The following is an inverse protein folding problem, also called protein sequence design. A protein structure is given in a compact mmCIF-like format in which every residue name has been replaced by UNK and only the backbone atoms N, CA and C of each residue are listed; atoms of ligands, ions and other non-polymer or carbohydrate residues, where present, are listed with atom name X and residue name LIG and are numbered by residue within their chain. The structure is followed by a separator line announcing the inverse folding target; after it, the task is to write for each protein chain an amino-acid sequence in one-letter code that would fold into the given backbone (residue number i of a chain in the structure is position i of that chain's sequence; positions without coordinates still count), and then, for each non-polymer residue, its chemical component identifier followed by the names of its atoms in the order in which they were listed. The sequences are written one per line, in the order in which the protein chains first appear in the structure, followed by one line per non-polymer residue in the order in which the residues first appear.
data_IF_029087449708
#
_entry.id   IF_029087449708
#
_cell.length_a   1.000
_cell.length_b   1.000
_cell.length_c   1.000
_cell.angle_alpha   90.00
_cell.angle_beta   90.00
_cell.angle_gamma   90.00
#
_symmetry.space_group_name_H-M   'P 1'
#
loop_
_entity.id
_entity.type
_entity.pdbx_description
1 polymer ?
#
# COMPACT_ATOMS: atom_id res chain seq x y z
N UNK A 1 -15.92 -26.40 6.80
CA UNK A 1 -15.77 -25.72 5.74
C UNK A 1 -15.45 -26.73 4.41
N UNK A 2 -15.35 -26.32 3.54
CA UNK A 2 -14.49 -27.09 2.10
C UNK A 2 -13.56 -26.07 2.46
N UNK A 3 -12.24 -27.09 1.59
CA UNK A 3 -11.07 -26.47 1.46
C UNK A 3 -11.12 -25.12 0.33
N UNK A 4 -11.70 -24.79 -0.59
CA UNK A 4 -12.33 -24.25 -1.27
C UNK A 4 -12.39 -22.61 -0.56
N UNK A 5 -13.48 -22.84 0.80
CA UNK A 5 -14.06 -21.62 1.39
C UNK A 5 -13.19 -20.72 2.39
N UNK A 6 -11.93 -21.88 2.88
CA UNK A 6 -10.74 -21.62 3.85
C UNK A 6 -9.72 -20.50 2.81
N UNK A 7 -9.55 -20.94 1.88
CA UNK A 7 -8.39 -20.46 1.06
C UNK A 7 -8.49 -19.30 0.66
N UNK A 8 -9.96 -19.53 -0.54
CA UNK A 8 -10.67 -18.12 -0.54
C UNK A 8 -10.83 -17.30 0.77
N UNK A 9 -11.11 -17.09 2.16
CA UNK A 9 -11.09 -16.38 3.59
C UNK A 9 -9.72 -16.25 3.47
N UNK A 10 -8.89 -16.76 3.32
CA UNK A 10 -7.13 -16.33 3.90
C UNK A 10 -6.73 -15.49 2.90
N UNK A 11 -7.15 -15.96 1.24
CA UNK A 11 -6.60 -15.08 0.62
C UNK A 11 -7.58 -13.20 0.47
N UNK A 12 -9.01 -13.74 0.55
CA UNK A 12 -9.61 -11.88 0.98
C UNK A 12 -9.23 -11.75 2.16
N UNK A 13 -8.84 -12.31 3.28
CA UNK A 13 -8.21 -11.04 4.42
C UNK A 13 -7.28 -10.55 3.69
N UNK A 14 -6.11 -11.30 3.19
CA UNK A 14 -4.46 -10.83 2.87
C UNK A 14 -4.88 -9.32 2.08
N UNK A 15 -5.58 -9.98 0.87
CA UNK A 15 -5.84 -8.82 -0.18
C UNK A 15 -6.74 -7.50 0.76
N UNK A 16 -7.45 -7.63 1.69
CA UNK A 16 -8.40 -6.60 2.12
C UNK A 16 -7.13 -5.84 3.07
N UNK A 17 -6.18 -6.39 3.92
CA UNK A 17 -5.44 -6.15 4.46
C UNK A 17 -3.82 -4.80 3.54
N UNK A 18 -3.86 -6.11 2.32
CA UNK A 18 -3.29 -5.01 1.31
C UNK A 18 -3.95 -3.69 0.84
N UNK A 19 -4.99 -3.58 0.66
CA UNK A 19 -5.51 -2.76 0.21
C UNK A 19 -5.69 -1.79 1.48
N UNK A 20 -6.01 -1.98 2.20
CA UNK A 20 -5.83 -1.43 3.77
C UNK A 20 -4.54 -0.47 3.53
N UNK A 21 -3.67 -0.62 3.65
CA UNK A 21 -1.82 -0.51 3.47
C UNK A 21 -1.68 0.49 2.57
N UNK A 22 -2.01 0.49 1.13
CA UNK A 22 -2.19 0.93 0.47
C UNK A 22 -2.75 2.11 0.09
N UNK A 23 -3.86 2.27 0.68
CA UNK A 23 -5.15 3.36 0.77
C UNK A 23 -3.89 4.28 1.89
N UNK A 24 -3.61 3.57 3.17
CA UNK A 24 -2.86 4.56 3.71
C UNK A 24 -1.73 4.74 3.50
N UNK A 25 -1.08 4.65 2.66
CA UNK A 25 0.48 4.80 1.70
C UNK A 25 0.44 6.00 0.86
N UNK A 26 -1.24 5.85 0.10
CA UNK A 26 -1.66 6.80 -1.04
C UNK A 26 -1.64 8.17 -0.32
N UNK A 27 -2.57 7.95 1.13
CA UNK A 27 -3.12 9.38 1.37
C UNK A 27 -1.73 9.96 2.40
N UNK A 28 -1.24 9.82 2.80
CA UNK A 28 0.35 9.71 3.53
C UNK A 28 1.06 10.44 2.36
N UNK A 29 0.93 9.95 0.85
CA UNK A 29 2.01 10.40 -0.26
C UNK A 29 1.27 11.85 -0.47
N UNK A 30 -0.17 11.54 -0.87
CA UNK A 30 -0.59 13.02 -0.96
C UNK A 30 -0.57 14.21 -0.43
N UNK A 31 -0.73 13.52 0.61
CA UNK A 31 -0.12 14.52 2.20
C UNK A 31 0.75 15.33 2.25
N UNK A 32 1.97 14.58 2.20
CA UNK A 32 2.92 15.07 1.75
C UNK A 32 3.54 15.80 0.60
N UNK A 33 3.01 15.66 -0.82
CA UNK A 33 2.77 16.54 -1.60
C UNK A 33 2.07 18.08 -1.67
N UNK A 34 0.95 17.47 -0.94
CA UNK A 34 0.42 18.79 -0.39
C UNK A 34 1.28 20.05 0.65
N UNK A 35 1.77 19.09 1.25
CA UNK A 35 2.70 20.04 2.40
C UNK A 35 3.76 20.60 1.77
N UNK A 36 4.60 20.01 0.94
CA UNK A 36 5.39 20.47 0.01
C UNK A 36 5.45 21.51 -1.28
N UNK A 37 4.18 21.45 -1.40
CA UNK A 37 3.60 22.42 -2.56
C UNK A 37 3.60 24.03 -1.90
N UNK A 38 2.62 23.75 -0.96
CA UNK A 38 2.30 24.85 0.55
C UNK A 38 3.57 25.45 0.90
N UNK A 39 4.68 24.71 1.25
CA UNK A 39 5.71 25.13 1.75
C UNK A 39 6.59 26.12 1.04
N UNK A 40 6.45 26.01 -0.49
CA UNK A 40 7.07 26.34 -1.90
C UNK A 40 6.02 27.88 -1.91
N UNK A 41 5.01 27.93 -1.91
CA UNK A 41 3.72 29.03 -1.93
C UNK A 41 3.81 30.09 -0.77
N UNK A 42 4.26 29.53 0.19
CA UNK A 42 4.78 30.47 1.53
C UNK A 42 5.89 31.26 0.96
N UNK A 43 6.94 30.78 0.89
CA UNK A 43 8.28 31.14 0.58
C UNK A 43 8.56 31.74 -0.19
N UNK A 44 7.60 31.93 -1.70
CA UNK A 44 7.66 32.45 -2.38
C UNK A 44 6.74 33.91 -1.87
N UNK A 45 5.74 33.87 -1.57
CA UNK A 45 4.73 35.14 -0.76
C UNK A 45 6.11 35.89 -0.06
N UNK A 46 6.27 35.41 1.25
CA UNK A 46 7.29 35.90 2.37
C UNK A 46 8.76 36.34 0.94
N UNK A 47 9.42 36.14 -0.09
CA UNK A 47 9.93 36.56 -0.88
C UNK A 47 9.52 37.82 -1.21
N UNK A 48 8.34 37.99 -2.28
CA UNK A 48 7.54 39.11 -2.81
C UNK A 48 7.69 40.62 -2.23
N UNK A 49 6.91 39.82 -0.75
CA UNK A 49 6.61 41.00 0.55
C UNK A 49 8.19 41.54 1.10
N UNK A 50 9.48 40.83 1.52
CA UNK A 50 10.26 40.88 1.17
C UNK A 50 10.94 41.88 0.66
N UNK A 51 10.84 41.39 -1.15
CA UNK A 51 11.19 42.23 -2.20
C UNK A 51 10.80 43.82 -2.42
N UNK A 52 9.19 43.93 -2.58
CA UNK A 52 8.65 45.12 -2.00
C UNK A 52 9.23 45.99 -1.39
N UNK A 53 9.35 45.78 0.05
CA UNK A 53 9.84 46.34 0.99
C UNK A 53 11.40 46.91 0.36
N UNK A 54 12.09 46.00 0.01
CA UNK A 54 13.46 46.44 0.00
C UNK A 54 13.26 47.31 -1.31
N UNK A 55 12.54 47.46 -2.46
CA UNK A 55 12.65 48.29 -3.40
C UNK A 55 11.92 49.11 -3.32
N UNK A 56 11.29 49.50 -1.75
CA UNK A 56 10.50 50.96 -1.74
C UNK A 56 11.61 51.34 -0.84
N UNK A 57 12.43 50.59 -0.47
CA UNK A 57 13.53 50.97 0.49
C UNK A 57 14.62 51.98 -0.34
N UNK A 58 15.15 51.00 -1.06
CA UNK A 58 16.05 51.35 -2.44
C UNK A 58 15.45 53.21 -3.35
N UNK A 59 14.19 53.04 -3.11
CA UNK A 59 13.74 54.06 -4.40
C UNK A 59 13.32 55.16 -3.21
N UNK A 60 13.07 55.35 -2.07
CA UNK A 60 13.30 56.00 -1.14
C UNK A 60 15.36 56.72 -1.13
N UNK A 61 16.00 55.69 -0.38
CA UNK A 61 17.30 56.10 -1.12
C UNK A 61 17.63 57.24 -1.90
N UNK A 62 17.45 56.17 -3.32
CA UNK A 62 17.38 57.34 -4.27
C UNK A 62 17.29 58.57 -4.15
N UNK A 63 15.61 58.68 -3.86
CA UNK A 63 14.93 59.65 -4.17
C UNK A 63 15.73 61.00 -2.82
N UNK A 64 16.40 60.35 -1.58
CA UNK A 64 16.83 61.28 -0.58
C UNK A 64 18.60 61.59 -1.64
N UNK A 65 19.06 60.73 -2.01
CA UNK A 65 20.04 60.88 -2.66
C UNK A 65 20.08 62.22 -3.55
N UNK A 66 19.18 61.95 -4.77
CA UNK A 66 18.62 62.72 -5.53
C UNK A 66 18.30 64.44 -5.21
N UNK A 67 17.51 64.26 -3.98
CA UNK A 67 17.16 65.52 -2.87
C UNK A 67 18.59 66.54 -2.55
N UNK A 68 19.42 65.66 -2.03
CA UNK A 68 20.61 66.07 -1.60
C UNK A 68 21.79 66.53 -2.48
N UNK A 69 21.37 66.53 -4.03
CA UNK A 69 22.70 66.07 -4.59
C UNK A 69 22.42 66.93 -6.07
N UNK A 70 20.83 66.65 -6.21
CA UNK A 70 20.07 67.31 -7.68
C UNK A 70 20.55 66.30 -8.64
N UNK A 71 21.45 65.31 -8.36
CA UNK A 71 21.97 64.67 -9.69
C UNK A 71 21.01 63.70 -10.16
N UNK A 72 20.55 63.79 -11.62
CA UNK A 72 19.29 62.79 -11.76
C UNK A 72 20.18 60.73 -11.84
N UNK A 73 21.58 60.41 -11.72
CA UNK A 73 21.65 59.55 -11.44
C UNK A 73 21.11 58.60 -9.92
N UNK A 74 21.05 59.50 -9.26
CA UNK A 74 20.64 59.23 -8.22
C UNK A 74 19.37 58.33 -8.43
N UNK A 75 18.68 58.62 -9.04
CA UNK A 75 17.33 58.44 -9.22
C UNK A 75 17.11 56.80 -10.10
N UNK A 76 18.00 56.22 -10.71
CA UNK A 76 18.10 55.14 -11.23
C UNK A 76 17.59 53.86 -10.49
N UNK A 77 18.07 53.67 -9.43
CA UNK A 77 17.02 52.69 -8.57
C UNK A 77 15.94 53.07 -8.29
N UNK A 78 15.28 54.05 -7.91
CA UNK A 78 14.37 54.36 -7.98
C UNK A 78 12.99 54.07 -9.34
N UNK A 79 13.51 54.46 -10.54
CA UNK A 79 13.35 54.35 -11.84
C UNK A 79 12.87 52.51 -12.04
N UNK A 80 14.13 51.94 -11.49
CA UNK A 80 14.13 50.33 -11.62
C UNK A 80 13.26 49.50 -10.48
N UNK A 81 12.77 49.66 -9.83
CA UNK A 81 11.35 49.49 -8.30
C UNK A 81 10.32 49.68 -8.93
N UNK A 82 10.13 50.38 -9.89
CA UNK A 82 9.07 50.92 -9.91
C UNK A 82 8.00 49.52 -10.89
N UNK A 83 8.48 49.21 -12.01
CA UNK A 83 7.96 48.29 -12.41
C UNK A 83 8.08 46.87 -11.72
N UNK A 84 9.23 46.44 -11.02
CA UNK A 84 9.11 45.19 -10.35
C UNK A 84 8.58 45.81 -8.90
N UNK A 85 8.35 46.39 -8.62
CA UNK A 85 7.37 46.85 -7.49
C UNK A 85 5.36 46.42 -7.81
N UNK A 86 5.17 47.09 -9.26
CA UNK A 86 3.97 46.77 -9.70
C UNK A 86 4.37 44.70 -10.12
N UNK A 87 5.25 44.46 -10.43
CA UNK A 87 5.09 42.90 -10.81
C UNK A 87 4.87 42.16 -9.40
N UNK A 88 5.72 42.48 -8.58
CA UNK A 88 5.60 42.03 -7.43
C UNK A 88 4.09 42.25 -6.36
N UNK A 89 3.86 43.38 -6.36
CA UNK A 89 2.07 42.91 -6.41
C UNK A 89 1.25 42.40 -6.95
N UNK A 90 1.15 42.20 -8.33
CA UNK A 90 0.60 41.16 -8.95
C UNK A 90 0.78 39.72 -8.51
N UNK A 91 1.91 39.19 -8.43
CA UNK A 91 2.17 38.17 -8.05
C UNK A 91 1.53 37.44 -6.18
N UNK A 92 1.95 38.52 -5.49
CA UNK A 92 1.24 38.33 -4.39
C UNK A 92 -0.62 38.59 -4.31
N UNK A 93 -1.24 38.97 -5.35
CA UNK A 93 -2.57 38.94 -5.38
C UNK A 93 -2.75 37.24 -6.21
N UNK A 94 -2.10 37.24 -6.85
CA UNK A 94 -2.64 35.62 -7.38
C UNK A 94 -2.30 34.73 -5.82
N UNK A 95 -0.78 34.75 -5.60
CA UNK A 95 -1.09 33.83 -4.42
C UNK A 95 -1.72 33.83 -3.18
N UNK A 96 -2.83 34.94 -2.78
CA UNK A 96 -3.21 35.63 -1.92
C UNK A 96 -4.84 35.41 -2.56
N UNK A 97 -5.53 34.69 -3.25
CA UNK A 97 -6.51 34.73 -4.29
C UNK A 97 -7.38 33.87 -3.56
N UNK A 98 -6.99 32.51 -2.59
CA UNK A 98 -8.02 32.00 -1.62
C UNK A 98 -7.54 32.40 -0.18
N UNK A 99 -7.23 33.49 -0.13
CA UNK A 99 -7.04 33.70 1.31
C UNK A 99 -7.53 35.12 1.66
N UNK A 100 -8.84 35.24 1.66
CA UNK A 100 -9.53 36.88 2.44
C UNK A 100 -8.91 37.45 2.93
N UNK A 101 -8.15 36.69 4.79
CA UNK A 101 -7.42 37.80 5.37
C UNK A 101 -6.41 38.25 4.71
N UNK A 102 -5.62 37.58 4.30
CA UNK A 102 -4.29 37.96 3.62
C UNK A 102 -5.00 38.83 2.14
N UNK A 103 -5.58 38.86 1.29
CA UNK A 103 -6.51 40.00 0.70
C UNK A 103 -6.68 40.97 1.17
N UNK A 104 -7.26 41.04 2.41
CA UNK A 104 -7.21 41.92 2.62
C UNK A 104 -6.20 43.26 3.41
N UNK A 105 -5.27 42.41 3.82
CA UNK A 105 -4.00 42.72 3.86
C UNK A 105 -3.10 43.72 3.27
N UNK A 106 -3.54 42.66 2.08
CA UNK A 106 -2.73 43.42 0.77
C UNK A 106 -3.43 44.40 0.22
N UNK A 107 -4.13 44.36 0.02
CA UNK A 107 -5.25 45.69 -1.05
C UNK A 107 -4.61 47.61 0.35
N UNK A 108 -4.43 46.94 1.76
CA UNK A 108 -3.94 47.92 2.58
C UNK A 108 -2.72 48.28 2.21
N UNK A 109 -1.67 47.60 1.66
CA UNK A 109 -0.25 47.35 1.39
C UNK A 109 -0.50 48.25 0.11
N UNK A 110 -0.94 47.83 -0.89
CA UNK A 110 -1.50 48.39 -2.12
C UNK A 110 -1.53 49.45 -2.08
N UNK A 111 -2.78 50.00 -1.53
CA UNK A 111 -3.02 51.40 -0.82
C UNK A 111 -1.47 52.39 -0.36
N UNK A 112 -1.05 51.75 0.69
CA UNK A 112 0.45 52.50 0.96
C UNK A 112 1.16 52.50 -0.02
N UNK A 113 1.24 51.51 -0.74
CA UNK A 113 2.63 51.45 -1.67
C UNK A 113 2.64 52.69 -2.51
N UNK A 114 1.26 52.38 -2.73
CA UNK A 114 0.85 54.41 -4.11
C UNK A 114 1.04 55.23 -3.43
N UNK A 115 0.81 55.10 -2.22
CA UNK A 115 0.40 56.35 -1.43
C UNK A 115 2.04 56.90 -1.25
N UNK A 116 2.61 56.14 -0.64
CA UNK A 116 4.13 56.04 -1.09
C UNK A 116 4.92 56.82 -2.30
N UNK A 117 4.60 55.82 -3.27
CA UNK A 117 5.59 55.97 -4.47
C UNK A 117 4.89 57.49 -5.10
N UNK A 118 3.52 57.77 -5.08
CA UNK A 118 2.99 59.69 -5.47
C UNK A 118 3.94 60.30 -4.17
N UNK A 119 4.02 60.33 -3.40
CA UNK A 119 4.91 60.90 -2.38
C UNK A 119 6.25 61.14 -2.68
N UNK A 120 7.21 60.23 -3.24
CA UNK A 120 8.45 60.31 -3.31
C UNK A 120 8.65 60.81 -5.01
N UNK A 121 7.39 60.35 -5.85
CA UNK A 121 7.32 61.07 -7.38
C UNK A 121 7.15 63.11 -7.03
N UNK A 122 6.41 63.12 -5.92
CA UNK A 122 5.72 64.87 -5.97
C UNK A 122 7.01 65.44 -5.26
N UNK A 123 8.20 64.78 -4.10
CA UNK A 123 9.21 65.69 -3.48
C UNK A 123 10.30 65.69 -5.04
N UNK A 124 10.59 64.53 -5.84
CA UNK A 124 11.39 64.76 -6.77
C UNK A 124 10.85 65.51 -8.11
N UNK A 125 9.68 65.65 -8.07
CA UNK A 125 8.90 66.64 -9.28
C UNK A 125 9.63 67.99 -8.67
N UNK A 126 9.04 68.28 -7.26
CA UNK A 126 9.46 69.66 -6.83
C UNK A 126 11.35 70.55 -6.54
N UNK A 127 12.08 69.00 -6.46
CA UNK A 127 13.48 69.45 -6.52
C UNK A 127 13.72 69.66 -8.01
N UNK A 128 13.11 68.87 -8.69
CA UNK A 128 13.65 69.37 -10.33
C UNK A 128 13.01 70.85 -11.03
N UNK A 129 11.90 70.89 -10.75
CA UNK A 129 10.43 72.14 -11.20
C UNK A 129 11.16 73.67 -10.23
N UNK A 130 11.06 73.38 -8.99
CA UNK A 130 11.35 74.20 -7.68
C UNK A 130 12.65 74.97 -6.80
N UNK A 131 13.72 73.66 -6.99
CA UNK A 131 14.44 73.74 -6.27
C UNK A 131 14.60 72.46 -4.60
N UNK A 132 15.60 72.76 -4.15
CA UNK A 132 15.62 72.03 -2.42
C UNK A 132 14.64 72.13 -1.76
N UNK A 133 14.77 73.68 -1.27
CA UNK A 133 13.49 74.29 -0.43
C UNK A 133 12.26 73.40 -0.17
N UNK A 134 11.48 73.84 -1.40
CA UNK A 134 10.62 73.28 -1.75
C UNK A 134 10.00 71.78 -1.06
N UNK A 135 11.01 70.94 -2.24
CA UNK A 135 11.02 69.15 -1.55
C UNK A 135 11.17 69.42 0.09
N UNK A 136 12.33 70.04 0.18
CA UNK A 136 12.45 69.87 1.87
C UNK A 136 11.51 70.03 2.46
N UNK A 137 10.06 70.93 2.63
CA UNK A 137 9.60 70.95 3.29
C UNK A 137 8.51 70.30 3.03
N UNK A 138 8.16 69.23 2.34
CA UNK A 138 7.32 68.04 2.17
C UNK A 138 7.91 66.67 3.15
N UNK A 139 9.83 66.96 2.71
CA UNK A 139 10.39 65.57 3.79
C UNK A 139 9.77 66.15 4.97
N UNK A 140 9.91 67.45 5.18
CA UNK A 140 9.61 67.76 7.03
C UNK A 140 8.32 67.55 7.49
N UNK A 141 7.48 67.41 6.41
CA UNK A 141 6.14 66.83 6.63
C UNK A 141 6.25 65.12 8.01
N UNK A 142 7.36 65.00 7.47
CA UNK A 142 7.35 63.42 8.16
C UNK A 142 6.76 62.32 7.64
N UNK A 143 6.01 62.53 6.38
CA UNK A 143 4.20 61.97 5.54
C UNK A 143 4.93 60.80 4.97
N UNK A 144 6.16 60.55 4.67
CA UNK A 144 7.30 59.89 3.70
C UNK A 144 7.28 58.64 4.84
N UNK A 145 8.01 58.80 6.10
CA UNK A 145 8.29 58.82 7.16
C UNK A 145 7.31 57.35 7.53
N UNK A 146 5.98 58.02 7.95
CA UNK A 146 4.69 57.47 8.32
C UNK A 146 4.28 56.54 7.86
N UNK A 147 4.47 56.82 6.25
CA UNK A 147 4.27 55.38 5.40
C UNK A 147 4.91 54.58 5.31
N UNK A 148 6.19 54.89 5.14
CA UNK A 148 7.18 53.46 5.28
C UNK A 148 7.08 52.50 6.51
N UNK A 149 7.10 53.30 7.47
CA UNK A 149 6.87 52.43 8.78
C UNK A 149 5.44 51.43 8.83
N UNK A 150 4.12 52.23 8.06
CA UNK A 150 3.41 51.86 8.16
C UNK A 150 2.82 50.70 7.04
N UNK A 151 4.05 50.43 6.17
CA UNK A 151 4.02 49.58 4.95
C UNK A 151 4.95 48.40 5.99
N UNK A 152 6.24 49.03 6.37
CA UNK A 152 6.89 47.65 6.85
C UNK A 152 6.14 47.05 8.69
N UNK A 153 5.35 47.88 8.87
CA UNK A 153 4.14 46.92 9.97
C UNK A 153 3.62 46.14 9.04
N UNK A 154 2.43 46.64 8.16
CA UNK A 154 2.07 45.92 7.63
C UNK A 154 2.71 44.38 6.90
N UNK A 155 3.78 44.45 6.01
CA UNK A 155 4.36 43.67 5.79
C UNK A 155 4.78 42.32 7.41
N UNK A 156 5.00 43.19 7.85
CA UNK A 156 5.73 42.24 8.91
C UNK A 156 4.93 41.29 9.78
N UNK A 157 3.28 41.68 9.77
CA UNK A 157 1.95 41.63 10.31
C UNK A 157 1.27 40.39 9.13
N UNK A 158 1.81 40.67 8.02
CA UNK A 158 1.45 39.45 6.73
C UNK A 158 2.60 38.61 6.65
N UNK A 159 3.59 38.97 7.26
CA UNK A 159 4.73 37.86 7.18
C UNK A 159 4.87 37.13 8.44
N UNK A 160 3.97 37.68 9.82
CA UNK A 160 3.90 36.57 10.93
C UNK A 160 3.15 36.12 11.08
N UNK A 161 1.89 36.57 10.08
CA UNK A 161 0.51 35.54 10.03
C UNK A 161 0.76 34.33 9.31
N UNK A 162 1.28 34.61 7.72
CA UNK A 162 2.39 33.46 7.29
C UNK A 162 3.04 32.46 8.05
N UNK A 163 3.84 32.94 8.81
CA UNK A 163 4.71 32.06 9.80
C UNK A 163 4.30 30.74 10.70
N UNK A 164 3.29 31.85 11.18
CA UNK A 164 2.19 30.80 12.27
C UNK A 164 1.59 30.09 11.61
N UNK A 165 0.67 29.91 10.59
CA UNK A 165 -0.02 29.20 9.88
C UNK A 165 0.77 28.37 9.58
N UNK A 166 2.03 28.99 8.37
CA UNK A 166 2.90 27.66 8.28
C UNK A 166 3.40 26.18 9.43
N UNK A 167 3.32 27.14 10.58
CA UNK A 167 3.50 26.66 12.01
C UNK A 167 2.77 25.59 12.64
N UNK A 168 1.55 25.34 12.33
CA UNK A 168 0.45 24.90 12.33
C UNK A 168 0.33 24.24 11.51
N UNK A 169 0.48 24.17 10.46
CA UNK A 169 0.39 23.15 9.20
C UNK A 169 1.60 22.11 9.29
N UNK A 170 2.65 22.79 9.38
CA UNK A 170 3.90 21.80 9.30
C UNK A 170 3.82 20.90 10.55
N UNK A 171 3.23 21.09 11.98
CA UNK A 171 3.55 20.55 13.26
C UNK A 171 1.95 20.02 12.90
N UNK A 172 1.07 20.05 12.27
CA UNK A 172 -0.12 18.43 11.99
C UNK A 172 0.07 17.84 10.44
N UNK A 173 0.84 18.12 9.50
CA UNK A 173 1.43 17.53 9.06
C UNK A 173 2.63 16.63 9.42
N UNK A 174 3.25 17.12 10.37
CA UNK A 174 4.29 16.13 11.02
C UNK A 174 3.70 14.83 12.04
N UNK A 175 2.46 15.21 12.77
CA UNK A 175 1.67 14.38 13.63
C UNK A 175 0.92 13.58 12.43
N UNK A 176 0.37 13.44 11.20
CA UNK A 176 -0.18 12.91 10.24
C UNK A 176 0.69 11.99 9.67
N UNK A 177 1.99 12.46 9.57
CA UNK A 177 3.15 11.58 9.10
C UNK A 177 3.58 10.48 10.12
N UNK A 178 3.75 11.00 11.46
CA UNK A 178 4.11 9.72 12.35
C UNK A 178 2.88 9.20 12.45
N UNK A 179 1.41 8.99 12.35
CA UNK A 179 0.43 8.33 12.52
C UNK A 179 0.34 7.52 11.34
N UNK A 180 0.43 7.77 10.19
CA UNK A 180 0.30 7.22 9.06
C UNK A 180 1.88 6.09 8.92
N UNK A 181 2.68 6.44 9.27
CA UNK A 181 3.97 5.64 9.77
C UNK A 181 3.78 4.67 10.45
N UNK A 182 3.18 4.90 11.99
CA UNK A 182 2.74 4.03 12.51
C UNK A 182 1.72 2.84 12.18
N UNK A 183 0.96 2.79 11.31
CA UNK A 183 -0.25 2.53 10.85
C UNK A 183 0.38 1.46 9.96
N UNK A 184 1.24 2.15 9.14
CA UNK A 184 1.85 1.47 7.90
C UNK A 184 2.78 0.23 8.60
N UNK A 185 4.00 1.04 10.08
CA UNK A 185 4.27 -0.49 10.43
C UNK A 185 3.33 -1.10 11.20
N UNK A 186 2.46 -1.14 11.94
CA UNK A 186 1.53 -2.02 12.37
C UNK A 186 0.71 -2.74 11.37
N UNK A 187 0.24 -2.24 10.06
CA UNK A 187 -0.42 -2.81 9.33
C UNK A 187 0.44 -4.24 8.41
N UNK A 188 1.67 -3.67 8.60
CA UNK A 188 2.66 -4.32 7.62
C UNK A 188 3.20 -5.81 8.77
N UNK A 189 3.54 -5.87 9.96
CA UNK A 189 3.10 -6.70 11.09
C UNK A 189 2.09 -7.74 11.02
N UNK A 190 0.94 -6.82 11.07
CA UNK A 190 -0.50 -7.69 11.19
C UNK A 190 -0.19 -8.51 9.61
N UNK A 191 -0.12 -8.13 8.66
CA UNK A 191 0.26 -8.69 7.47
C UNK A 191 0.98 -9.84 7.51
N UNK A 192 2.20 -9.36 7.90
CA UNK A 192 3.14 -10.54 7.95
C UNK A 192 2.06 -11.45 8.91
N UNK A 193 1.98 -11.24 9.89
CA UNK A 193 1.38 -12.32 11.09
C UNK A 193 0.45 -13.04 10.38
N UNK A 194 -0.52 -12.51 9.61
CA UNK A 194 -1.72 -12.81 9.03
C UNK A 194 -1.60 -13.98 7.98
N UNK A 195 -0.80 -13.80 7.42
CA UNK A 195 0.20 -14.14 6.11
C UNK A 195 0.57 -15.52 6.60
N UNK A 196 1.49 -15.77 7.82
CA UNK A 196 2.08 -17.15 8.66
C UNK A 196 1.05 -17.33 8.88
N UNK A 197 0.27 -17.12 9.65
CA UNK A 197 -0.40 -17.64 10.43
C UNK A 197 -1.94 -18.68 9.35
N UNK A 198 -1.84 -18.30 8.17
CA UNK A 198 -2.87 -18.36 7.32
C UNK A 198 -1.80 -19.73 6.37
N UNK A 199 -0.54 -18.98 6.21
CA UNK A 199 0.08 -20.51 5.42
C UNK A 199 0.06 -21.47 6.48
N UNK A 200 0.66 -21.44 8.01
CA UNK A 200 0.29 -22.44 9.13
C UNK A 200 -0.82 -23.54 9.18
N UNK A 201 -2.35 -22.52 9.06
CA UNK A 201 -3.14 -23.16 8.62
C UNK A 201 -3.91 -24.25 7.12
N UNK A 202 -3.39 -23.18 6.43
CA UNK A 202 -3.14 -24.10 4.91
C UNK A 202 -2.20 -25.21 5.17
N UNK A 203 -1.12 -24.99 5.63
CA UNK A 203 -0.10 -26.66 5.64
C UNK A 203 -0.27 -27.54 6.14
N UNK A 204 -1.04 -26.96 7.27
CA UNK A 204 -1.28 -28.16 8.68
C UNK A 204 -3.11 -28.81 8.22
N UNK A 205 -3.78 -28.10 7.34
CA UNK A 205 -5.64 -28.64 7.07
C UNK A 205 -5.24 -28.88 5.58
N UNK A 206 -4.33 -28.36 4.79
CA UNK A 206 -4.62 -29.52 3.46
C UNK A 206 -2.79 -30.03 3.59
N UNK A 207 -2.11 -29.40 3.25
CA UNK A 207 -0.52 -30.20 2.50
C UNK A 207 -0.28 -31.46 3.38
N UNK A 208 -0.58 -31.16 4.90
CA UNK A 208 -0.26 -32.36 5.82
C UNK A 208 -1.10 -33.52 5.56
N UNK A 209 -2.54 -33.74 5.26
CA UNK A 209 -3.28 -34.58 4.95
C UNK A 209 -3.31 -34.84 3.87
N UNK A 210 -3.19 -34.36 2.38
CA UNK A 210 -2.70 -34.45 1.13
C UNK A 210 -1.24 -35.66 1.48
N UNK A 211 0.28 -34.75 1.96
CA UNK A 211 0.92 -35.85 2.15
C UNK A 211 0.71 -37.28 2.67
N UNK A 212 -0.47 -37.35 3.93
CA UNK A 212 -0.34 -38.95 4.07
C UNK A 212 -1.48 -39.56 3.43
N UNK A 213 -1.89 -39.18 2.68
CA UNK A 213 -3.01 -39.72 1.26
C UNK A 213 -1.98 -40.28 0.34
N UNK A 214 -0.88 -39.14 0.10
CA UNK A 214 0.29 -39.69 -1.08
C UNK A 214 0.78 -40.43 -0.49
N UNK A 215 1.19 -40.83 0.64
CA UNK A 215 2.17 -42.05 1.35
C UNK A 215 1.18 -42.96 1.66
N UNK A 216 0.08 -42.92 2.11
CA UNK A 216 -0.99 -44.27 1.90
C UNK A 216 -1.26 -45.08 1.01
N UNK A 217 -0.96 -44.07 -0.48
CA UNK A 217 -1.32 -44.71 -1.78
C UNK A 217 0.40 -45.58 -2.17
N UNK A 218 0.96 -44.93 -1.64
CA UNK A 218 2.15 -45.46 -2.14
C UNK A 218 2.89 -47.11 -1.27
N UNK A 219 2.00 -46.92 -0.09
CA UNK A 219 2.43 -48.18 0.53
C UNK A 219 1.57 -48.89 0.22
N UNK A 220 -0.10 -48.52 -0.32
CA UNK A 220 -0.78 -49.70 -1.27
C UNK A 220 -0.36 -50.05 -2.44
N UNK A 221 0.50 -49.27 -3.70
CA UNK A 221 0.62 -50.11 -4.70
C UNK A 221 2.70 -50.80 -4.15
N UNK A 222 3.13 -50.46 -3.37
CA UNK A 222 4.10 -51.32 -2.84
C UNK A 222 3.15 -52.58 -2.26
N UNK A 223 2.22 -52.80 -2.25
CA UNK A 223 1.74 -54.47 -2.18
C UNK A 223 0.92 -54.31 -0.35
N UNK A 224 1.26 -53.16 0.80
CA UNK A 224 0.50 -53.80 1.76
C UNK A 224 -1.01 -53.25 1.65
N UNK A 225 -1.45 -54.11 1.43
CA UNK A 225 -2.95 -53.76 1.26
C UNK A 225 -4.23 -53.39 2.65
N UNK A 226 -3.45 -53.58 3.65
CA UNK A 226 -3.65 -53.34 5.18
C UNK A 226 -3.91 -52.05 5.45
N UNK A 227 -2.96 -51.20 4.64
CA UNK A 227 -2.53 -50.23 5.47
C UNK A 227 -3.95 -49.14 5.17
N UNK A 228 -4.33 -48.36 6.15
CA UNK A 228 -5.74 -47.57 6.09
C UNK A 228 -4.82 -46.00 6.48
N UNK A 229 -5.75 -45.34 5.95
CA UNK A 229 -5.66 -43.90 5.90
C UNK A 229 -6.40 -43.40 7.21
N UNK A 230 -5.85 -43.00 8.25
CA UNK A 230 -6.56 -42.05 9.03
C UNK A 230 -7.19 -40.80 8.85
N UNK A 231 -8.63 -41.24 9.32
CA UNK A 231 -9.66 -39.87 8.98
C UNK A 231 -9.56 -39.00 10.03
N UNK A 232 -9.15 -37.39 9.56
CA UNK A 232 -8.99 -36.88 10.72
C UNK A 232 -10.38 -35.23 10.55
N UNK A 233 -10.74 -35.10 9.07
CA UNK A 233 -11.17 -34.23 8.86
C UNK A 233 -12.35 -34.68 8.06
N UNK A 234 -13.55 -33.38 8.09
CA UNK A 234 -15.25 -33.98 7.66
C UNK A 234 -15.13 -33.39 5.73
N UNK A 235 -13.93 -32.60 5.59
CA UNK A 235 -13.81 -31.53 4.40
C UNK A 235 -13.32 -32.80 3.43
N UNK A 236 -12.94 -31.96 1.52
CA UNK A 236 -12.98 -32.98 0.81
C UNK A 236 -11.39 -33.85 0.90
N UNK A 237 -10.19 -33.77 2.00
CA UNK A 237 -9.48 -34.51 2.22
C UNK A 237 -9.93 -35.70 2.97
N UNK A 238 -10.73 -35.53 3.51
CA UNK A 238 -11.38 -36.30 4.70
C UNK A 238 -12.48 -37.69 3.57
N UNK A 239 -13.24 -36.50 2.50
CA UNK A 239 -13.72 -37.41 1.74
C UNK A 239 -12.82 -38.27 1.05
N UNK A 240 -11.91 -38.21 0.17
CA UNK A 240 -10.99 -38.86 -0.65
C UNK A 240 -10.15 -39.52 0.44
N UNK A 241 -10.17 -39.84 2.17
CA UNK A 241 -9.33 -40.57 2.43
C UNK A 241 -10.46 -41.87 3.17
N UNK A 242 -11.52 -41.47 3.32
CA UNK A 242 -12.91 -42.61 3.21
C UNK A 242 -12.87 -43.16 1.97
N UNK A 243 -12.68 -42.93 0.79
CA UNK A 243 -13.25 -43.41 -0.74
C UNK A 243 -11.55 -44.48 -0.64
N UNK A 244 -10.64 -43.77 -0.51
CA UNK A 244 -9.12 -44.96 -0.33
C UNK A 244 -9.54 -45.95 -0.04
N UNK A 245 -9.84 -45.87 1.82
CA UNK A 245 -10.50 -46.52 2.66
C UNK A 245 -10.92 -48.11 2.11
N UNK A 246 -12.05 -47.32 1.45
CA UNK A 246 -13.20 -48.58 1.52
C UNK A 246 -12.88 -49.08 0.15
N UNK A 247 -11.77 -48.43 -1.10
CA UNK A 247 -11.26 -49.12 -1.97
C UNK A 247 -10.63 -50.20 -1.74
N UNK A 248 -9.42 -49.88 -0.53
CA UNK A 248 -8.76 -50.60 -0.01
C UNK A 248 -9.42 -51.80 0.28
N UNK A 249 -10.42 -51.85 1.90
CA UNK A 249 -11.12 -52.86 2.01
C UNK A 249 -11.84 -53.89 0.78
N UNK A 250 -12.43 -53.23 -0.11
CA UNK A 250 -12.82 -53.90 -1.45
C UNK A 250 -11.87 -55.01 -2.05
N UNK A 251 -10.43 -54.30 -1.85
CA UNK A 251 -9.54 -54.80 -2.94
C UNK A 251 -8.89 -56.23 -2.05
N UNK A 252 -8.71 -55.85 -0.82
CA UNK A 252 -8.03 -56.65 0.66
C UNK A 252 -9.39 -58.05 0.02
N UNK A 253 -10.45 -58.31 0.48
CA UNK A 253 -11.79 -58.78 0.35
C UNK A 253 -11.83 -59.56 -1.09
N UNK A 254 -11.85 -59.07 -1.79
CA UNK A 254 -11.61 -59.38 -3.34
C UNK A 254 -10.11 -60.67 -3.33
N UNK A 255 -8.63 -60.08 -2.98
CA UNK A 255 -7.72 -60.84 -2.58
C UNK A 255 -8.13 -62.48 -1.79
N UNK A 256 -8.57 -62.09 -0.78
CA UNK A 256 -9.10 -63.23 0.15
C UNK A 256 -9.85 -63.93 -0.87
N UNK A 257 -11.16 -63.17 -1.29
CA UNK A 257 -12.03 -63.96 -2.03
C UNK A 257 -11.47 -65.23 -3.01
N UNK A 258 -9.96 -64.86 -3.96
CA UNK A 258 -9.64 -65.15 -4.79
C UNK A 258 -8.61 -66.35 -4.63
N UNK A 259 -7.69 -66.05 -2.94
CA UNK A 259 -7.11 -67.32 -2.02
C UNK A 259 -8.22 -68.36 -1.58
N UNK A 260 -9.38 -68.03 -1.12
CA UNK A 260 -10.49 -69.27 -1.12
C UNK A 260 -10.73 -70.06 -2.36
N UNK A 261 -11.26 -69.29 -3.34
CA UNK A 261 -11.30 -69.83 -4.54
C UNK A 261 -10.33 -70.98 -5.32
N UNK A 262 -9.04 -70.25 -4.57
CA UNK A 262 -7.80 -71.18 -5.15
C UNK A 262 -7.31 -72.07 -4.31
N UNK A 263 -7.61 -72.06 -2.91
CA UNK A 263 -7.47 -73.65 -1.89
C UNK A 263 -8.77 -74.27 -2.25
N UNK A 264 -9.79 -73.79 -2.27
CA UNK A 264 -11.24 -74.95 -2.97
C UNK A 264 -10.95 -75.35 -4.11
N UNK A 265 -10.20 -74.80 -5.02
CA UNK A 265 -10.15 -75.35 -6.52
C UNK A 265 -9.19 -77.06 -6.33
N UNK A 266 -8.14 -75.96 -5.89
CA UNK A 266 -7.15 -77.29 -5.19
C UNK A 266 -7.52 -78.23 -4.19
N UNK A 267 -8.15 -78.16 -3.29
CA UNK A 267 -9.13 -79.36 -2.86
C UNK A 267 -9.60 -80.27 -3.64
N UNK A 268 -10.70 -79.54 -4.84
CA UNK A 268 -11.17 -80.08 -5.23
C UNK A 268 -10.73 -81.01 -6.70
N UNK A 269 -9.18 -80.44 -7.20
CA UNK A 269 -8.39 -81.11 -7.73
C UNK A 269 -8.04 -82.29 -7.11
N UNK A 270 -7.77 -82.43 -5.87
CA UNK A 270 -7.27 -83.08 -5.00
C UNK A 270 -7.97 -84.62 -4.85
N UNK A 271 -9.40 -84.19 -4.29
CA UNK A 271 -10.84 -85.10 -4.43
C UNK A 271 -10.77 -85.39 -5.61
N UNK A 272 -10.67 -85.07 -6.92
CA UNK A 272 -10.93 -85.66 -8.08
C UNK A 272 -9.72 -86.70 -8.53
N UNK A 273 -8.34 -86.27 -8.24
CA UNK A 273 -7.48 -87.25 -8.10
C UNK A 273 -7.97 -88.46 -7.43
N UNK A 274 -8.10 -88.17 -6.54
CA UNK A 274 -8.24 -89.27 -5.62
C UNK A 274 -9.58 -90.51 -5.83
N UNK A 275 -10.60 -89.87 -6.61
CA UNK A 275 -11.69 -90.40 -6.92
C UNK A 275 -11.09 -90.90 -8.48
N UNK A 276 -10.38 -90.45 -9.00
CA UNK A 276 -10.14 -91.33 -10.03
C UNK A 276 -8.79 -92.46 -9.77
N UNK A 277 -8.25 -92.09 -8.85
CA UNK A 277 -7.26 -93.18 -8.83
C UNK A 277 -7.75 -94.47 -7.76
N UNK A 278 -8.81 -94.32 -6.77
CA UNK A 278 -9.70 -95.28 -6.49
C UNK A 278 -10.31 -96.28 -7.54
N UNK A 279 -11.15 -95.20 -8.19
CA UNK A 279 -11.87 -95.69 -9.78
C UNK A 279 -10.76 -96.58 -10.97
N UNK A 280 -9.45 -96.36 -10.97
CA UNK A 280 -8.42 -96.89 -11.22
C UNK A 280 -8.48 -98.10 -10.86
N UNK A 281 -8.19 -98.22 -9.35
CA UNK A 281 -7.80 -99.51 -8.71
C UNK A 281 -9.07 -100.26 -8.22
N UNK A 282 -10.42 -100.05 -8.15
CA UNK A 282 -11.59 -100.41 -8.54
C UNK A 282 -12.01 -101.27 -9.52
N UNK A 283 -11.31 -100.69 -10.83
CA UNK A 283 -11.01 -101.26 -12.42
C UNK A 283 -10.31 -102.32 -12.27
N UNK A 284 -9.25 -102.42 -12.21
CA UNK A 284 -8.78 -103.37 -11.74
C UNK A 284 -8.88 -104.60 -10.98
N UNK A 285 -9.49 -104.07 -10.30
CA UNK A 285 -9.90 -105.05 -9.10
C UNK A 285 -11.49 -105.85 -9.60
N UNK A 286 -12.37 -105.20 -10.49
CA UNK A 286 -13.20 -105.91 -10.90
C UNK A 286 -12.36 -106.91 -12.16
N UNK A 287 -11.48 -106.20 -12.49
CA UNK A 287 -10.71 -106.84 -14.11
C UNK A 287 -10.06 -108.05 -13.43
N UNK A 288 -9.80 -108.56 -12.28
CA UNK A 288 -9.14 -109.04 -11.48
C UNK A 288 -10.41 -110.23 -10.86
N UNK A 289 -11.48 -109.48 -10.28
CA UNK A 289 -12.41 -110.89 -10.51
C UNK A 289 -13.04 -111.77 -11.60
N UNK A 290 -13.17 -110.86 -12.75
CA UNK A 290 -13.61 -110.75 -13.69
C UNK A 290 -13.14 -111.92 -14.42
N UNK A 291 -11.46 -111.58 -14.42
CA UNK A 291 -10.52 -113.02 -14.94
C UNK A 291 -10.78 -114.07 -13.73
N UNK A 292 -10.84 -113.81 -12.63
CA UNK A 292 -11.44 -114.73 -11.44
C UNK A 292 -12.79 -115.70 -11.88
N UNK A 293 -14.15 -115.00 -12.48
CA UNK A 293 -15.30 -115.65 -12.49
C UNK A 293 -14.97 -116.11 -13.66
N UNK A 294 -14.20 -115.89 -15.07
CA UNK A 294 -14.23 -116.19 -16.09
C UNK A 294 -13.29 -117.62 -16.04
N UNK A 295 -12.11 -117.68 -15.35
CA UNK A 295 -11.21 -119.07 -14.89
C UNK A 295 -12.70 -119.81 -14.27
N UNK A 296 -12.96 -119.36 -13.43
CA UNK A 296 -14.03 -120.24 -12.83
C UNK A 296 -15.18 -120.97 -13.49
N UNK A 297 -15.75 -120.14 -14.79
CA UNK A 297 -17.15 -120.49 -15.41
C UNK A 297 -16.48 -121.32 -16.60
N UNK A 298 -15.50 -121.33 -16.53
CA UNK A 298 -14.59 -122.45 -17.91
C UNK A 298 -14.53 -123.95 -17.67
N UNK A 299 -14.31 -124.03 -15.77
CA UNK A 299 -14.20 -125.57 -15.44
C UNK A 299 -15.54 -125.98 -15.23
#
# INVERSE_FOLDING_TARGET
MTIGKKIVAGFGLCLLVLLAVAIVAFQGAEQLLRTANDVVASREQARYLREVRTMLLDAETAQRGFLLTGQERYLDPYVRALPNIETDLVQLKRAFQNDPEQGVRLARLERQVREKLAELADTIRLRREQGFEPALTVVLTDKGKLLMQEIRQNIDEMLVVGDERWMQAADSAQRNAQRSILFLSVGTVLGILIVSVGSFLITRGITGPLGRLMSGVEHFTRGNLAHRIEVHNEDETGRLARAFNTMAERRQESEAQVARQSEQREQTLRTVAEFVNQLAGASSEILSSTSEQVASAQE
#
